data_IF_398444167700
#
_entry.id   IF_398444167700
#
_cell.length_a   1.000
_cell.length_b   1.000
_cell.length_c   1.000
_cell.angle_alpha   90.00
_cell.angle_beta   90.00
_cell.angle_gamma   90.00
#
_symmetry.space_group_name_H-M   'P 1'
#
loop_
_entity.id
_entity.type
_entity.pdbx_description
1 polymer ?
#
# COMPACT_ATOMS: atom_id res chain seq x y z
N UNK A 1 24.32 9.27 9.30
CA UNK A 1 23.87 8.21 9.10
C UNK A 1 24.70 7.31 8.40
N UNK A 2 24.97 6.23 8.11
CA UNK A 2 26.25 5.37 7.32
C UNK A 2 25.07 5.16 5.78
N UNK A 3 26.15 4.53 4.74
CA UNK A 3 25.58 4.11 3.90
C UNK A 3 24.87 2.76 3.40
N UNK A 4 24.73 2.25 4.25
CA UNK A 4 23.64 0.82 4.41
C UNK A 4 22.24 1.64 4.78
N UNK A 5 22.29 2.33 5.47
CA UNK A 5 20.71 3.14 6.03
C UNK A 5 20.68 4.27 4.94
N UNK A 6 21.59 4.88 4.44
CA UNK A 6 20.72 5.13 3.00
C UNK A 6 20.28 4.42 1.70
N UNK A 7 20.90 3.47 1.55
CA UNK A 7 20.37 2.46 0.50
C UNK A 7 19.02 2.11 1.33
N UNK A 8 18.79 1.95 2.72
CA UNK A 8 17.57 1.41 3.25
C UNK A 8 16.27 2.48 2.69
N UNK A 9 17.09 3.73 3.27
CA UNK A 9 16.11 4.85 3.15
C UNK A 9 15.28 5.52 1.37
N UNK A 10 16.19 4.96 0.54
CA UNK A 10 16.12 5.38 -1.08
C UNK A 10 15.05 3.97 -1.65
N UNK A 11 14.89 2.96 -1.20
CA UNK A 11 14.66 1.95 -1.17
C UNK A 11 13.26 2.23 -0.38
N UNK A 12 13.34 2.44 0.88
CA UNK A 12 11.91 3.01 1.12
C UNK A 12 11.17 4.10 1.02
N UNK A 13 11.56 5.57 0.59
CA UNK A 13 10.82 5.82 0.07
C UNK A 13 10.08 5.05 -1.40
N UNK A 14 10.58 4.39 -2.10
CA UNK A 14 9.93 4.00 -3.36
C UNK A 14 8.61 3.38 -2.82
N UNK A 15 9.02 2.35 -1.71
CA UNK A 15 7.53 1.87 -1.06
C UNK A 15 6.80 2.84 -0.43
N UNK A 16 6.97 4.04 0.47
CA UNK A 16 6.36 5.05 0.53
C UNK A 16 5.30 5.34 -0.34
N UNK A 17 5.86 5.64 -1.78
CA UNK A 17 4.99 5.87 -2.97
C UNK A 17 3.89 4.96 -3.29
N UNK A 18 4.82 3.81 -3.11
CA UNK A 18 3.67 2.35 -3.84
C UNK A 18 2.11 2.83 -2.46
N UNK A 19 3.04 2.34 -1.33
CA UNK A 19 1.93 2.76 -0.35
C UNK A 19 0.70 3.80 -0.31
N UNK A 20 1.12 4.88 -0.74
CA UNK A 20 0.61 6.17 -0.89
C UNK A 20 -0.35 6.27 -2.38
N UNK A 21 0.16 5.24 -2.83
CA UNK A 21 -1.11 5.14 -3.82
C UNK A 21 -2.03 4.56 -3.64
N UNK A 22 -2.13 3.36 -2.81
CA UNK A 22 -3.53 2.75 -2.24
C UNK A 22 -4.28 4.13 -1.72
N UNK A 23 -3.34 5.03 -1.23
CA UNK A 23 -4.96 6.19 -0.34
C UNK A 23 -5.86 6.58 -1.20
N UNK A 24 -5.76 6.71 -2.73
CA UNK A 24 -6.40 7.31 -3.77
C UNK A 24 -7.47 6.60 -4.01
N UNK A 25 -7.83 5.58 -3.89
CA UNK A 25 -8.60 4.50 -3.63
C UNK A 25 -9.16 3.89 -2.85
N UNK A 26 -8.89 4.61 -1.51
CA UNK A 26 -8.97 4.00 -0.06
C UNK A 26 -10.56 4.97 0.11
N UNK A 27 -11.54 4.85 0.83
CA UNK A 27 -12.97 5.84 1.13
C UNK A 27 -12.44 6.71 2.00
N UNK A 28 -12.79 8.01 1.20
CA UNK A 28 -12.81 9.11 2.35
C UNK A 28 -14.09 10.37 1.66
N UNK A 29 -13.88 11.07 3.13
CA UNK A 29 -15.64 12.06 3.06
C UNK A 29 -15.13 13.39 2.12
N UNK A 30 -14.07 13.18 1.82
CA UNK A 30 -14.03 14.78 0.65
C UNK A 30 -12.71 14.29 -0.24
N UNK A 31 -13.01 14.14 -2.01
CA UNK A 31 -13.05 13.83 -2.99
C UNK A 31 -11.96 15.11 -3.62
N UNK A 32 -10.93 15.40 -3.09
CA UNK A 32 -9.63 16.25 -3.88
C UNK A 32 -8.65 15.84 -3.72
N UNK A 33 -7.81 15.04 -4.57
CA UNK A 33 -6.13 14.90 -4.50
C UNK A 33 -5.54 15.80 -5.19
N UNK A 34 -4.85 16.63 -4.78
CA UNK A 34 -4.01 17.10 -5.24
C UNK A 34 -2.64 16.65 -6.56
N UNK A 35 -3.45 17.87 -7.69
CA UNK A 35 -2.24 17.38 -8.43
C UNK A 35 -1.34 17.38 -8.37
N UNK A 36 -0.84 18.57 -7.36
CA UNK A 36 0.96 18.89 -7.44
C UNK A 36 1.36 17.54 -6.67
N UNK A 37 0.79 17.17 -5.64
CA UNK A 37 1.17 15.64 -4.48
C UNK A 37 1.39 14.51 -5.91
N UNK A 38 0.54 14.42 -6.72
CA UNK A 38 0.62 13.37 -7.46
C UNK A 38 1.44 13.21 -8.86
N UNK A 39 1.86 14.49 -8.93
CA UNK A 39 3.23 14.85 -9.98
C UNK A 39 4.12 14.21 -9.30
N UNK A 40 4.48 14.98 -8.48
CA UNK A 40 5.08 14.68 -7.38
C UNK A 40 5.96 13.45 -6.65
N UNK A 41 4.92 12.46 -6.65
CA UNK A 41 4.83 11.67 -6.39
C UNK A 41 5.82 10.62 -7.89
N UNK A 42 5.13 10.49 -8.80
CA UNK A 42 5.44 10.63 -9.94
C UNK A 42 7.04 10.41 -10.41
N UNK A 43 7.26 11.77 -10.73
CA UNK A 43 8.57 12.52 -10.78
C UNK A 43 9.59 12.05 -9.73
N UNK A 44 9.64 11.37 -8.18
CA UNK A 44 10.13 11.21 -7.01
C UNK A 44 10.44 9.72 -7.78
N UNK A 45 9.54 8.85 -8.24
CA UNK A 45 9.52 7.87 -8.61
C UNK A 45 10.26 7.11 -9.74
N UNK A 46 10.42 8.06 -10.28
CA UNK A 46 11.69 8.43 -11.54
C UNK A 46 13.00 8.13 -10.69
N UNK A 47 13.03 9.94 -10.20
CA UNK A 47 13.97 9.85 -9.81
C UNK A 47 15.09 8.93 -8.80
N UNK A 48 14.47 8.28 -7.91
CA UNK A 48 14.09 6.60 -7.08
C UNK A 48 14.68 5.49 -7.80
N UNK A 49 13.69 5.64 -9.14
CA UNK A 49 14.06 3.81 -9.93
C UNK A 49 15.48 4.82 -11.04
N UNK A 50 15.78 5.69 -11.22
CA UNK A 50 16.92 5.81 -12.45
C UNK A 50 18.80 5.53 -11.76
N UNK A 51 19.23 5.63 -12.99
CA UNK A 51 20.82 5.29 -12.73
C UNK A 51 21.39 5.91 -10.82
N UNK A 52 22.41 5.31 -10.95
CA UNK A 52 23.19 5.82 -9.44
C UNK A 52 21.81 6.06 -8.32
N UNK A 53 20.84 5.97 -8.44
CA UNK A 53 20.08 5.72 -7.12
C UNK A 53 20.14 4.20 -6.60
N UNK A 54 20.13 4.05 -5.10
CA UNK A 54 19.99 3.23 -4.17
C UNK A 54 19.08 1.98 -4.73
N UNK A 55 18.51 2.30 -5.77
CA UNK A 55 17.41 0.78 -6.29
C UNK A 55 18.25 0.23 -7.47
N UNK A 56 18.73 1.16 -8.33
CA UNK A 56 19.76 1.02 -9.25
C UNK A 56 20.97 0.30 -8.95
N UNK A 57 21.06 0.43 -7.63
CA UNK A 57 22.39 -0.42 -7.32
C UNK A 57 21.83 -1.73 -6.51
N UNK A 58 20.80 -1.57 -6.14
CA UNK A 58 20.36 -3.24 -5.62
C UNK A 58 19.66 -3.98 -6.98
N UNK A 59 19.10 -3.62 -8.34
CA UNK A 59 19.41 -4.23 -9.53
C UNK A 59 20.95 -4.13 -9.72
N UNK A 60 21.61 -3.80 -10.06
CA UNK A 60 22.91 -4.17 -10.39
C UNK A 60 23.56 -5.15 -9.67
N UNK A 61 23.40 -5.67 -8.78
CA UNK A 61 24.04 -6.54 -7.58
C UNK A 61 23.01 -7.78 -7.62
N UNK A 62 21.82 -7.56 -7.60
CA UNK A 62 20.81 -8.87 -7.67
C UNK A 62 20.59 -9.17 -9.31
N UNK A 63 20.50 -8.97 -10.38
CA UNK A 63 20.44 -8.68 -12.06
C UNK A 63 19.41 -9.82 -12.31
N UNK A 64 19.34 -11.04 -12.69
CA UNK A 64 17.99 -11.50 -13.40
C UNK A 64 16.95 -11.67 -11.87
N UNK A 65 17.29 -12.03 -10.88
CA UNK A 65 16.61 -11.74 -9.97
C UNK A 65 15.43 -10.82 -9.32
N UNK A 66 15.93 -9.47 -10.06
CA UNK A 66 15.49 -7.85 -10.00
C UNK A 66 14.67 -7.87 -11.15
N UNK A 67 14.70 -8.45 -12.43
CA UNK A 67 14.18 -8.10 -13.54
C UNK A 67 13.29 -8.00 -13.32
N UNK A 68 12.37 -8.45 -12.50
CA UNK A 68 10.73 -9.08 -12.44
C UNK A 68 10.01 -7.49 -11.50
N UNK A 69 11.32 -7.15 -10.73
CA UNK A 69 10.50 -6.05 -10.17
C UNK A 69 10.59 -4.57 -10.56
N UNK A 70 11.96 -4.61 -11.49
CA UNK A 70 11.96 -3.18 -12.34
C UNK A 70 10.50 -3.61 -13.43
N UNK A 71 10.14 -4.34 -14.15
CA UNK A 71 9.29 -4.63 -14.75
C UNK A 71 8.05 -4.39 -14.67
N UNK A 72 7.60 -4.44 -13.03
CA UNK A 72 6.54 -4.85 -12.39
C UNK A 72 6.56 -2.89 -11.86
N UNK A 73 7.87 -2.27 -11.16
CA UNK A 73 7.94 -0.91 -11.08
C UNK A 73 7.79 -0.42 -12.16
N UNK A 74 7.90 -0.49 -13.58
CA UNK A 74 7.94 0.33 -15.03
C UNK A 74 6.58 0.61 -15.37
N UNK A 75 6.18 -0.95 -15.23
CA UNK A 75 4.49 -0.96 -15.49
C UNK A 75 3.75 -0.09 -14.80
N UNK A 76 4.30 0.02 -13.41
CA UNK A 76 3.28 0.67 -11.97
C UNK A 76 3.32 2.29 -12.30
N UNK A 77 4.44 2.78 -12.64
CA UNK A 77 4.71 4.01 -13.24
C UNK A 77 3.72 4.38 -14.47
N UNK A 78 3.77 3.41 -15.52
CA UNK A 78 2.84 3.67 -16.65
C UNK A 78 1.55 3.73 -16.32
N UNK A 79 1.25 2.83 -15.72
CA UNK A 79 -0.20 2.56 -15.30
C UNK A 79 -1.24 3.67 -14.21
N UNK A 80 0.21 3.95 -12.88
CA UNK A 80 -0.36 4.77 -12.42
C UNK A 80 0.00 6.78 -12.26
N UNK A 81 1.09 6.59 -12.77
CA UNK A 81 1.42 7.88 -12.63
C UNK A 81 2.10 8.58 -14.48
N UNK A 82 1.39 8.00 -15.68
CA UNK A 82 1.68 8.41 -16.37
C UNK A 82 0.73 9.34 -16.94
N UNK A 83 0.76 10.33 -18.15
CA UNK A 83 -0.42 11.04 -19.16
C UNK A 83 -1.31 10.76 -19.59
N UNK A 84 -0.90 9.25 -20.05
CA UNK A 84 -1.65 7.88 -20.26
C UNK A 84 -2.73 6.91 -19.36
N UNK A 85 -2.60 7.34 -18.00
CA UNK A 85 -3.01 6.52 -17.34
C UNK A 85 -4.36 6.46 -17.25
N UNK A 86 -5.19 5.53 -16.75
CA UNK A 86 -6.54 5.44 -17.24
C UNK A 86 -7.23 4.66 -15.92
N UNK A 87 -5.93 4.91 -14.96
CA UNK A 87 -6.27 5.03 -13.56
C UNK A 87 -6.55 5.77 -12.73
N UNK A 88 -5.84 6.53 -12.80
CA UNK A 88 -6.04 8.29 -12.46
C UNK A 88 -5.74 9.40 -13.36
N UNK A 89 -6.41 10.06 -13.43
CA UNK A 89 -6.81 11.01 -14.48
C UNK A 89 -6.50 12.38 -13.93
N UNK A 90 -5.40 12.94 -14.31
CA UNK A 90 -5.40 14.66 -14.30
C UNK A 90 -6.57 15.51 -14.56
N UNK A 91 -7.72 16.08 -13.81
CA UNK A 91 -8.37 16.92 -14.10
C UNK A 91 -8.65 18.22 -13.36
N UNK A 92 -8.36 19.53 -14.16
CA UNK A 92 -8.02 20.68 -13.31
C UNK A 92 -6.48 20.78 -12.28
N UNK A 93 -6.66 21.06 -11.26
CA UNK A 93 -6.00 20.87 -10.17
C UNK A 93 -6.21 19.68 -9.47
N UNK A 94 -7.07 18.49 -9.47
CA UNK A 94 -7.35 17.07 -9.08
C UNK A 94 -7.30 15.98 -9.62
N UNK A 95 -7.31 15.02 -8.96
CA UNK A 95 -7.06 13.89 -9.30
C UNK A 95 -8.65 13.12 -9.57
N UNK A 96 -8.68 12.53 -11.33
CA UNK A 96 -10.18 11.96 -11.01
C UNK A 96 -9.72 10.27 -10.70
N UNK A 97 -10.12 9.18 -10.50
CA UNK A 97 -10.03 7.92 -10.08
C UNK A 97 -11.38 6.77 -11.06
N UNK A 98 -10.89 6.07 -11.59
CA UNK A 98 -11.86 5.43 -12.52
C UNK A 98 -12.05 3.99 -10.82
N UNK A 99 -13.02 3.98 -10.39
CA UNK A 99 -13.55 2.93 -10.22
C UNK A 99 -13.36 1.66 -10.54
N UNK A 100 -13.57 1.40 -11.25
CA UNK A 100 -13.29 0.06 -11.80
C UNK A 100 -11.92 -0.69 -11.74
N UNK A 101 -11.20 0.53 -11.63
CA UNK A 101 -9.36 0.26 -11.64
C UNK A 101 -8.85 -0.24 -10.60
N UNK A 102 -10.04 0.12 -9.45
CA UNK A 102 -9.65 -0.48 -8.07
C UNK A 102 -8.97 -1.35 -7.60
N UNK A 103 -9.08 -2.74 -8.55
CA UNK A 103 -8.55 -4.01 -8.15
C UNK A 103 -7.09 -3.77 -9.37
N UNK A 104 -6.97 -3.33 -10.10
CA UNK A 104 -5.67 -3.24 -10.31
C UNK A 104 -4.79 -2.34 -9.62
N UNK A 105 -5.47 -1.35 -9.07
CA UNK A 105 -4.06 -0.60 -8.18
C UNK A 105 -3.60 -1.48 -6.84
N UNK A 106 -4.92 -2.42 -6.41
CA UNK A 106 -4.63 -2.91 -5.08
C UNK A 106 -3.37 -4.27 -5.94
N UNK A 107 -3.33 -4.92 -6.94
CA UNK A 107 -2.76 -5.84 -7.13
C UNK A 107 -1.52 -5.47 -7.56
N UNK A 108 -1.24 -4.37 -8.02
CA UNK A 108 0.20 -3.91 -8.25
C UNK A 108 0.99 -3.31 -6.71
N UNK A 109 0.21 -2.66 -6.07
CA UNK A 109 0.80 -1.76 -4.98
C UNK A 109 0.75 -2.70 -4.08
N UNK A 110 0.03 -3.83 -3.67
CA UNK A 110 0.30 -5.01 -2.68
C UNK A 110 1.45 -5.78 -2.95
N UNK A 111 1.77 -6.38 -4.24
CA UNK A 111 2.78 -7.06 -4.70
C UNK A 111 3.80 -6.78 -4.82
N UNK A 112 3.90 -5.13 -5.51
CA UNK A 112 5.29 -4.50 -5.47
C UNK A 112 5.76 -4.08 -3.83
N UNK A 113 4.82 -3.50 -3.17
CA UNK A 113 5.18 -3.50 -1.57
C UNK A 113 5.58 -4.20 -0.51
N UNK A 114 5.40 -5.20 -0.69
CA UNK A 114 5.58 -6.71 -0.16
C UNK A 114 7.16 -7.17 -0.77
N UNK A 115 7.18 -6.96 -2.16
CA UNK A 115 8.66 -6.97 -2.31
C UNK A 115 9.32 -6.19 -2.40
N UNK A 116 9.46 -5.19 -2.13
CA UNK A 116 10.08 -4.05 -1.42
C UNK A 116 10.37 -4.19 -0.05
N UNK A 117 8.95 -4.72 0.52
CA UNK A 117 8.99 -4.77 1.90
C UNK A 117 10.38 -6.28 2.63
N UNK A 118 10.50 -6.95 1.38
CA UNK A 118 11.40 -8.08 1.41
C UNK A 118 12.86 -8.15 1.45
N UNK A 119 12.80 -7.12 0.21
CA UNK A 119 14.40 -6.07 0.19
C UNK A 119 14.66 -5.30 1.01
N UNK A 120 13.95 -4.63 2.00
CA UNK A 120 14.06 -3.88 3.03
C UNK A 120 14.96 -4.94 4.30
N UNK A 121 13.98 -6.11 4.50
CA UNK A 121 14.09 -6.91 5.46
C UNK A 121 15.48 -7.45 5.11
N UNK A 122 15.52 -7.75 3.84
CA UNK A 122 17.23 -8.33 4.00
C UNK A 122 18.48 -7.32 4.03
N UNK A 123 18.32 -5.83 3.82
CA UNK A 123 18.91 -5.26 4.26
C UNK A 123 19.23 -4.53 5.46
N UNK A 124 18.33 -4.61 6.41
CA UNK A 124 18.67 -4.41 7.87
C UNK A 124 18.90 -5.47 8.20
N UNK A 125 18.11 -7.11 8.17
CA UNK A 125 19.40 -8.26 8.43
C UNK A 125 20.48 -7.91 8.25
N UNK A 126 21.16 -7.85 6.88
CA UNK A 126 22.85 -7.37 6.89
C UNK A 126 23.14 -6.32 7.55
N UNK A 127 22.38 -4.86 8.00
CA UNK A 127 22.91 -4.40 8.79
C UNK A 127 23.30 -4.55 10.02
N UNK A 128 22.03 -5.43 10.71
CA UNK A 128 22.13 -5.93 11.82
C UNK A 128 23.63 -7.16 12.26
N UNK A 129 23.74 -8.30 11.25
CA UNK A 129 24.97 -8.80 10.90
C UNK A 129 26.03 -8.21 11.05
N UNK A 130 26.53 -6.73 10.43
CA UNK A 130 27.89 -5.81 10.32
C UNK A 130 27.76 -4.73 11.39
N UNK A 131 26.67 -4.62 12.62
CA UNK A 131 27.10 -3.63 13.98
C UNK A 131 26.78 -1.97 12.90
N UNK A 132 25.62 -1.90 11.64
CA UNK A 132 25.68 -1.11 10.92
C UNK A 132 23.87 -0.60 11.49
N UNK A 133 22.96 -1.41 11.66
CA UNK A 133 21.66 -0.95 12.03
C UNK A 133 21.54 0.21 13.33
N UNK A 134 21.14 1.08 12.57
CA UNK A 134 20.28 2.32 13.37
C UNK A 134 19.01 1.31 13.64
N UNK A 135 18.99 1.38 15.31
CA UNK A 135 17.36 0.72 15.14
C UNK A 135 15.94 1.50 15.11
N UNK A 136 16.22 3.12 14.75
CA UNK A 136 15.21 3.72 14.36
C UNK A 136 14.50 3.38 12.81
N UNK A 137 15.40 2.93 11.90
CA UNK A 137 15.35 2.59 10.50
C UNK A 137 14.47 1.21 10.54
N UNK A 138 14.81 0.07 11.53
CA UNK A 138 13.75 -1.29 11.25
C UNK A 138 12.35 -0.44 12.33
N UNK A 139 12.62 0.11 13.50
CA UNK A 139 11.26 0.42 13.88
C UNK A 139 10.15 1.61 12.62
N UNK A 140 10.84 2.18 11.90
CA UNK A 140 9.92 2.54 10.60
C UNK A 140 9.51 2.19 9.60
N UNK A 141 10.54 1.00 9.10
CA UNK A 141 9.90 0.10 8.36
C UNK A 141 8.98 -1.17 9.00
N UNK A 142 8.70 -0.86 10.22
CA UNK A 142 7.46 -1.75 11.24
C UNK A 142 6.89 -1.30 11.10
N UNK A 143 6.58 0.15 11.41
CA UNK A 143 5.68 0.98 11.48
C UNK A 143 4.73 1.53 9.82
N UNK A 144 6.10 1.36 9.37
CA UNK A 144 4.98 1.35 7.39
C UNK A 144 4.59 0.38 7.15
N UNK A 145 4.77 -0.87 7.48
CA UNK A 145 4.41 -2.38 7.34
C UNK A 145 2.72 -2.06 8.32
N UNK A 146 2.70 -1.76 9.19
CA UNK A 146 1.24 -1.88 9.63
C UNK A 146 0.48 -0.40 9.14
N UNK A 147 0.78 0.33 8.66
CA UNK A 147 -0.05 1.65 8.48
C UNK A 147 -0.25 1.24 6.59
N UNK A 148 0.38 0.66 5.87
CA UNK A 148 0.29 0.36 4.42
C UNK A 148 -0.81 -0.89 4.60
N UNK A 149 -0.35 -2.10 5.41
CA UNK A 149 -1.49 -3.09 5.86
C UNK A 149 -2.68 -2.58 6.07
N UNK A 150 -3.13 -1.75 7.04
CA UNK A 150 -4.24 -1.26 7.68
C UNK A 150 -4.91 -0.31 6.83
N UNK A 151 -4.09 0.37 5.94
CA UNK A 151 -4.64 1.24 4.74
C UNK A 151 -5.74 0.12 3.34
N UNK A 152 -4.48 -0.94 3.19
CA UNK A 152 -4.75 -1.87 2.42
C UNK A 152 -6.21 -2.68 2.48
N UNK A 153 -6.27 -2.81 4.06
CA UNK A 153 -7.29 -3.68 4.32
C UNK A 153 -8.65 -2.61 4.50
N UNK A 154 -8.14 -1.20 4.85
CA UNK A 154 -9.76 -0.71 5.33
C UNK A 154 -10.46 -0.22 3.62
N UNK A 155 -9.23 0.13 2.78
CA UNK A 155 -9.38 0.07 0.95
C UNK A 155 -10.73 -0.99 0.72
N UNK A 156 -9.77 -2.45 0.27
CA UNK A 156 -10.33 -3.35 0.05
C UNK A 156 -11.82 -4.06 0.65
N UNK A 157 -12.19 -3.80 2.09
CA UNK A 157 -13.32 -4.01 2.74
C UNK A 157 -14.41 -2.96 1.99
N UNK A 158 -14.29 -2.12 1.66
CA UNK A 158 -14.91 -1.21 1.45
C UNK A 158 -15.77 -1.76 0.34
N UNK A 159 -14.41 -2.04 -0.97
CA UNK A 159 -14.93 -2.50 -1.95
C UNK A 159 -15.38 -3.64 -2.34
N UNK A 160 -15.30 -4.79 -1.62
CA UNK A 160 -15.48 -6.14 -1.22
C UNK A 160 -17.02 -5.83 -0.95
N UNK A 161 -17.37 -4.82 -0.35
CA UNK A 161 -18.66 -4.26 0.52
C UNK A 161 -19.82 -4.19 -0.78
N UNK A 162 -19.42 -2.87 -1.16
CA UNK A 162 -19.82 -2.30 -2.79
C UNK A 162 -19.81 -3.22 -3.76
N UNK A 163 -19.35 -4.22 -4.30
CA UNK A 163 -19.43 -5.80 -4.85
C UNK A 163 -20.31 -6.78 -3.97
N UNK A 164 -20.45 -6.87 -3.22
CA UNK A 164 -21.10 -7.48 -2.18
C UNK A 164 -22.70 -7.48 -2.50
N UNK A 165 -22.94 -5.70 -2.02
CA UNK A 165 -24.19 -5.13 -1.91
C UNK A 165 -24.48 -5.36 -3.96
N UNK A 166 -24.12 -5.18 -5.01
CA UNK A 166 -24.09 -5.06 -6.21
C UNK A 166 -24.56 -6.94 -6.78
N UNK A 167 -23.41 -7.39 -6.32
CA UNK A 167 -24.29 -8.95 -6.45
C UNK A 167 -25.42 -9.50 -5.88
N UNK A 168 -25.83 -9.00 -4.56
CA UNK A 168 -26.86 -9.45 -3.90
C UNK A 168 -28.50 -8.79 -4.91
N UNK A 169 -28.46 -7.61 -5.35
CA UNK A 169 -28.88 -6.89 -6.12
C UNK A 169 -29.50 -7.50 -7.34
N UNK A 170 -28.42 -8.17 -7.92
CA UNK A 170 -28.09 -9.33 -8.93
C UNK A 170 -28.25 -10.24 -8.71
N UNK A 171 -28.76 -10.99 -7.85
CA UNK A 171 -28.82 -12.15 -7.59
C UNK A 171 -30.87 -11.67 -7.02
N UNK A 172 -31.23 -10.76 -6.51
CA UNK A 172 -32.41 -10.14 -6.14
C UNK A 172 -33.69 -9.69 -7.36
N UNK A 173 -32.73 -9.40 -8.94
CA UNK A 173 -33.09 -9.20 -9.74
C UNK A 173 -33.69 -10.49 -10.30
N UNK A 174 -32.50 -11.16 -10.61
CA UNK A 174 -32.69 -12.62 -10.70
C UNK A 174 -33.32 -13.84 -9.98
N UNK A 175 -34.29 -13.49 -9.00
CA UNK A 175 -34.99 -14.48 -7.94
C UNK A 175 -34.12 -15.33 -7.31
N UNK A 176 -33.03 -14.81 -7.03
CA UNK A 176 -31.61 -16.23 -6.13
C UNK A 176 -31.69 -17.25 -7.17
N UNK A 177 -31.73 -16.70 -8.52
CA UNK A 177 -31.18 -18.02 -9.41
C UNK A 177 -29.59 -17.45 -10.07
N UNK A 178 -29.16 -18.12 -10.37
CA UNK A 178 -27.62 -17.72 -10.79
C UNK A 178 -27.73 -17.05 -12.45
N UNK A 179 -26.76 -16.17 -12.24
CA UNK A 179 -26.95 -15.39 -13.68
C UNK A 179 -25.48 -14.85 -13.81
N UNK A 180 -25.17 -14.48 -15.26
CA UNK A 180 -23.61 -13.88 -15.64
C UNK A 180 -23.24 -12.55 -14.97
N UNK A 181 -24.14 -11.65 -14.86
CA UNK A 181 -23.42 -11.00 -14.22
C UNK A 181 -23.55 -10.86 -12.13
N UNK A 182 -23.95 -11.91 -11.83
CA UNK A 182 -23.87 -12.47 -10.46
C UNK A 182 -22.47 -12.63 -10.46
N UNK A 183 -22.56 -14.02 -10.97
CA UNK A 183 -21.16 -14.87 -11.52
C UNK A 183 -20.01 -13.56 -11.01
N UNK A 184 -20.23 -12.61 -12.70
CA UNK A 184 -19.11 -11.95 -12.70
C UNK A 184 -18.51 -10.83 -11.82
N UNK A 185 -19.10 -10.27 -10.65
CA UNK A 185 -19.16 -9.72 -9.63
C UNK A 185 -18.53 -10.46 -8.64
N UNK A 186 -18.95 -12.18 -8.37
CA UNK A 186 -18.46 -12.50 -7.69
C UNK A 186 -17.17 -13.37 -7.99
N UNK A 187 -16.51 -13.10 -9.21
CA UNK A 187 -15.51 -13.44 -9.52
C UNK A 187 -14.00 -12.46 -9.18
N UNK A 188 -14.91 -10.87 -9.17
CA UNK A 188 -13.98 -9.64 -8.77
C UNK A 188 -14.15 -9.88 -7.43
N UNK A 189 -15.33 -9.83 -6.13
CA UNK A 189 -14.97 -10.34 -5.09
C UNK A 189 -13.67 -11.37 -4.43
N UNK A 190 -14.43 -12.32 -5.46
CA UNK A 190 -12.40 -13.13 -4.96
C UNK A 190 -11.35 -13.23 -5.44
N UNK A 191 -11.04 -12.37 -6.29
CA UNK A 191 -9.72 -11.76 -6.63
C UNK A 191 -9.50 -10.48 -5.79
N UNK A 192 -10.31 -10.14 -4.84
CA UNK A 192 -10.39 -8.78 -3.82
C UNK A 192 -9.67 -9.63 -2.18
N UNK A 193 -10.79 -11.01 -2.16
CA UNK A 193 -10.13 -12.17 -1.25
C UNK A 193 -8.97 -12.29 -1.23
N UNK A 194 -8.58 -12.22 -2.34
CA UNK A 194 -6.73 -13.21 -2.74
C UNK A 194 -6.22 -12.45 -2.69
N UNK A 195 -6.08 -11.22 -2.64
CA UNK A 195 -5.43 -9.95 -2.29
C UNK A 195 -5.11 -10.22 -0.75
N UNK A 196 -6.21 -10.02 0.03
CA UNK A 196 -6.26 -10.40 1.48
C UNK A 196 -5.41 -11.70 1.98
N UNK A 197 -6.18 -12.91 1.18
CA UNK A 197 -5.21 -13.99 1.60
C UNK A 197 -4.12 -13.78 1.71
N UNK A 198 -3.55 -13.39 0.72
CA UNK A 198 -2.20 -12.92 0.18
C UNK A 198 -1.43 -11.92 1.49
N UNK A 199 -2.14 -10.59 1.74
CA UNK A 199 -1.23 -9.82 2.86
C UNK A 199 -1.81 -10.59 4.00
N UNK A 200 -2.62 -11.63 4.46
CA UNK A 200 -2.55 -12.62 5.60
C UNK A 200 -1.09 -13.36 5.53
N UNK A 201 -0.84 -14.19 4.57
CA UNK A 201 0.29 -15.06 4.43
C UNK A 201 1.54 -14.18 4.67
N UNK A 202 1.69 -13.17 3.95
CA UNK A 202 3.04 -12.39 4.42
C UNK A 202 3.31 -11.43 5.31
N UNK A 203 2.31 -11.31 6.36
CA UNK A 203 1.91 -10.42 7.71
C UNK A 203 2.86 -10.57 8.56
N UNK A 204 3.87 -9.82 8.76
CA UNK A 204 5.15 -9.46 9.72
C UNK A 204 4.95 -8.77 11.23
N UNK A 205 3.52 -8.26 10.91
CA UNK A 205 2.55 -7.11 11.97
C UNK A 205 2.45 -7.78 12.84
N UNK A 206 2.64 -7.70 13.89
CA UNK A 206 2.27 -8.08 15.94
C UNK A 206 1.32 -7.44 16.56
N UNK A 207 1.03 -6.06 16.10
CA UNK A 207 -0.13 -5.24 16.72
C UNK A 207 -1.35 -6.31 17.15
N UNK A 208 -1.98 -5.82 18.11
CA UNK A 208 -3.10 -6.63 18.40
C UNK A 208 -3.79 -6.24 17.90
N UNK A 209 -4.20 -4.81 18.04
CA UNK A 209 -5.22 -3.94 17.56
C UNK A 209 -5.43 -4.61 15.75
N UNK A 210 -4.05 -4.45 15.49
CA UNK A 210 -4.31 -5.19 13.78
C UNK A 210 -4.58 -6.57 13.49
N UNK A 211 -4.45 -7.08 14.39
CA UNK A 211 -5.05 -8.92 14.50
C UNK A 211 -6.11 -9.13 14.17
N UNK A 212 -6.59 -8.14 15.67
CA UNK A 212 -8.48 -7.98 15.58
C UNK A 212 -9.07 -7.93 14.05
N UNK A 213 -8.86 -6.82 13.57
CA UNK A 213 -9.23 -6.13 12.48
C UNK A 213 -8.82 -7.33 11.51
N UNK A 214 -7.85 -7.97 10.91
CA UNK A 214 -7.56 -9.09 10.37
C UNK A 214 -8.68 -10.55 10.23
N UNK A 215 -8.45 -10.54 12.12
CA UNK A 215 -9.66 -11.72 11.83
C UNK A 215 -11.01 -11.48 11.91
N UNK A 216 -11.67 -10.07 12.38
CA UNK A 216 -12.92 -9.38 12.00
C UNK A 216 -12.97 -9.28 10.18
N UNK A 217 -12.33 -8.94 9.39
CA UNK A 217 -12.36 -8.99 8.34
C UNK A 217 -12.64 -10.11 7.41
N UNK A 218 -11.55 -11.41 7.86
CA UNK A 218 -11.87 -12.93 7.95
C UNK A 218 -13.21 -13.27 7.96
N UNK A 219 -13.83 -12.99 9.60
CA UNK A 219 -14.72 -13.19 9.69
C UNK A 219 -16.06 -12.85 8.77
N UNK A 220 -15.95 -11.78 8.23
CA UNK A 220 -16.95 -10.26 7.51
C UNK A 220 -17.02 -11.23 5.83
N UNK A 221 -15.35 -11.92 5.84
CA UNK A 221 -15.41 -12.77 4.16
C UNK A 221 -16.15 -14.01 4.64
N UNK A 222 -16.00 -14.78 5.43
CA UNK A 222 -16.61 -15.97 5.83
C UNK A 222 -18.24 -15.96 5.92
N UNK A 223 -18.63 -15.16 6.40
CA UNK A 223 -20.20 -14.55 6.21
C UNK A 223 -20.51 -14.18 4.95
N UNK A 224 -19.84 -13.61 4.65
CA UNK A 224 -20.56 -13.12 2.46
C UNK A 224 -20.66 -14.49 1.83
N UNK A 225 -19.74 -15.49 2.51
CA UNK A 225 -19.49 -16.96 1.51
C UNK A 225 -20.15 -17.76 2.09
N UNK A 226 -21.11 -17.63 3.27
CA UNK A 226 -21.92 -18.43 3.78
C UNK A 226 -21.44 -19.74 4.77
N UNK A 227 -20.36 -19.25 4.80
CA UNK A 227 -19.23 -20.37 5.71
C UNK A 227 -18.89 -20.14 7.44
N UNK A 228 -19.61 -18.92 7.86
CA UNK A 228 -20.21 -18.56 9.09
C UNK A 228 -21.86 -17.75 9.04
N UNK A 229 -22.64 -18.95 10.00
CA UNK A 229 -23.48 -17.73 10.34
C UNK A 229 -23.87 -16.44 10.82
N UNK A 230 -24.64 -15.61 10.54
CA UNK A 230 -24.63 -14.21 10.55
C UNK A 230 -24.46 -14.69 12.48
N UNK A 231 -24.14 -13.79 13.07
CA UNK A 231 -24.47 -13.33 14.58
C UNK A 231 -25.94 -13.10 14.82
N UNK A 232 -26.46 -13.12 16.12
CA UNK A 232 -27.91 -13.47 16.21
C UNK A 232 -28.22 -11.51 16.15
N UNK A 233 -29.93 -11.27 15.49
CA UNK A 233 -30.06 -9.92 15.34
C UNK A 233 -29.02 -9.04 14.37
N UNK A 234 -28.52 -9.48 13.85
CA UNK A 234 -27.41 -8.72 12.84
C UNK A 234 -27.79 -9.19 11.40
N UNK A 235 -27.82 -7.91 10.54
CA UNK A 235 -27.56 -8.12 9.16
C UNK A 235 -26.47 -7.73 8.49
N UNK A 236 -26.08 -7.34 7.05
CA UNK A 236 -24.46 -7.45 6.96
C UNK A 236 -24.02 -5.76 6.46
N UNK A 237 -25.16 -4.99 6.53
CA UNK A 237 -24.46 -3.08 7.10
C UNK A 237 -24.04 -3.19 8.22
N UNK A 238 -24.45 -3.82 9.01
CA UNK A 238 -24.61 -3.72 10.65
C UNK A 238 -22.80 -4.38 10.97
N UNK A 239 -22.86 -5.72 10.16
CA UNK A 239 -21.50 -6.16 10.27
C UNK A 239 -20.37 -5.44 9.44
N UNK A 240 -20.55 -4.66 8.45
CA UNK A 240 -20.23 -4.12 7.81
C UNK A 240 -19.64 -3.33 8.57
N UNK A 241 -20.51 -2.02 9.10
CA UNK A 241 -20.27 -0.66 9.57
C UNK A 241 -19.10 -0.87 10.59
N UNK A 242 -19.54 -1.77 11.69
CA UNK A 242 -19.13 -1.95 13.15
C UNK A 242 -17.23 -2.36 12.56
N UNK A 243 -16.98 -3.19 11.52
CA UNK A 243 -15.84 -3.76 11.37
C UNK A 243 -15.06 -2.36 10.04
N UNK A 244 -15.86 -1.72 9.67
CA UNK A 244 -14.77 -0.33 8.77
C UNK A 244 -14.73 0.38 9.72
N UNK A 245 -15.57 1.04 10.71
CA UNK A 245 -15.06 2.18 11.91
C UNK A 245 -14.11 1.11 12.76
N UNK A 246 -14.22 -0.32 12.72
CA UNK A 246 -12.61 -0.56 13.64
C UNK A 246 -11.55 -0.36 12.69
N UNK A 247 -11.55 -0.81 11.24
CA UNK A 247 -10.76 -0.74 10.65
C UNK A 247 -10.02 0.83 10.10
N UNK A 248 -11.28 2.07 10.46
CA UNK A 248 -10.74 3.31 10.39
C UNK A 248 -10.22 3.74 11.51
N UNK A 249 -10.20 3.15 12.61
CA UNK A 249 -9.73 3.63 13.60
C UNK A 249 -8.03 3.02 13.84
N UNK A 250 -7.82 1.52 13.12
CA UNK A 250 -7.03 1.21 13.40
C UNK A 250 -5.71 1.70 11.97
N UNK A 251 -6.51 2.09 10.87
CA UNK A 251 -5.82 2.68 10.04
C UNK A 251 -5.18 4.48 10.44
N UNK A 252 -5.74 4.74 11.33
CA UNK A 252 -5.67 6.33 12.08
C UNK A 252 -4.25 6.01 12.99
N UNK A 253 -4.82 5.07 13.52
CA UNK A 253 -3.66 4.65 15.13
C UNK A 253 -1.99 4.61 14.56
N UNK A 254 -2.30 3.68 13.44
CA UNK A 254 -1.17 3.49 12.23
C UNK A 254 -0.36 4.71 11.90
N UNK A 255 -1.06 5.19 11.19
CA UNK A 255 -0.57 6.10 10.98
C UNK A 255 -0.02 7.55 11.76
N UNK A 256 -1.13 7.73 12.70
CA UNK A 256 -0.35 8.38 14.09
C UNK A 256 0.99 7.90 13.88
N UNK A 257 1.24 6.52 14.31
CA UNK A 257 2.31 5.96 14.96
C UNK A 257 3.74 6.22 13.76
N UNK A 258 3.20 5.73 12.66
CA UNK A 258 4.18 6.08 11.56
C UNK A 258 4.62 7.45 11.54
N UNK A 259 3.77 8.08 11.49
CA UNK A 259 4.08 9.83 11.75
C UNK A 259 4.95 10.29 12.62
N UNK A 260 4.90 9.52 14.15
CA UNK A 260 5.51 9.61 15.15
C UNK A 260 7.03 9.56 14.51
N UNK A 261 6.92 8.31 14.15
CA UNK A 261 8.96 7.90 13.54
C UNK A 261 9.36 8.55 11.95
N UNK A 262 8.48 8.16 11.65
CA UNK A 262 8.56 9.15 10.21
C UNK A 262 9.74 10.71 10.17
N UNK A 263 8.61 11.35 11.27
CA UNK A 263 8.93 13.19 11.10
C UNK A 263 10.62 13.10 11.66
N UNK A 264 10.74 12.58 12.42
CA UNK A 264 12.17 12.82 13.12
C UNK A 264 13.38 11.96 12.08
N UNK A 265 13.03 10.51 11.63
CA UNK A 265 13.93 10.49 10.73
C UNK A 265 14.38 10.98 9.46
N UNK A 266 13.02 12.08 8.86
CA UNK A 266 12.98 12.12 7.85
C UNK A 266 13.91 13.41 7.72
N UNK A 267 13.76 14.47 9.01
CA UNK A 267 14.21 15.51 9.30
C UNK A 267 15.61 15.52 9.65
N UNK A 268 16.30 14.38 10.23
CA UNK A 268 17.96 14.08 10.14
C UNK A 268 18.29 13.58 9.26
N UNK A 269 17.55 12.86 7.92
CA UNK A 269 17.96 12.41 6.60
C UNK A 269 18.25 13.84 5.99
N UNK A 270 17.65 14.95 5.87
CA UNK A 270 17.20 16.27 5.01
C UNK A 270 18.89 16.93 5.46
N UNK A 271 18.72 17.29 7.23
CA UNK A 271 20.11 17.57 7.49
C UNK A 271 21.23 17.21 7.00
N UNK A 272 21.58 15.62 6.99
CA UNK A 272 22.49 15.38 6.31
C UNK A 272 22.81 15.41 4.81
N UNK A 273 21.69 15.35 4.16
CA UNK A 273 22.02 15.87 2.79
C UNK A 273 22.57 17.07 2.04
N UNK A 274 21.82 18.11 3.23
CA UNK A 274 22.33 19.73 3.24
C UNK A 274 24.11 19.65 3.39
N UNK A 275 24.61 19.00 4.89
CA UNK A 275 25.56 18.82 4.89
C UNK A 275 26.40 18.71 4.37
N UNK A 276 25.98 17.27 2.76
CA UNK A 276 26.90 16.70 2.05
C UNK A 276 26.43 17.83 1.00
N UNK A 277 25.94 18.69 0.62
CA UNK A 277 26.06 19.28 -0.59
C UNK A 277 26.76 20.72 0.09
N UNK A 278 26.96 20.89 1.37
CA UNK A 278 27.83 22.20 1.54
C UNK A 278 29.41 21.84 1.46
N UNK A 279 29.57 20.32 1.46
CA UNK A 279 31.13 19.58 1.48
C UNK A 279 31.45 19.45 0.01
N UNK A 280 30.59 19.72 -0.73
CA UNK A 280 31.27 20.09 -2.34
C UNK A 280 32.41 20.61 -2.63
N UNK A 281 33.03 21.05 -3.64
CA UNK A 281 34.01 21.48 -3.73
C UNK A 281 34.43 22.96 -4.15
N UNK A 282 33.03 23.57 -4.44
CA UNK A 282 32.94 24.79 -5.30
C UNK A 282 33.42 25.95 -3.84
N UNK A 283 32.60 25.49 -2.69
CA UNK A 283 32.58 26.29 -1.42
C UNK A 283 34.03 26.06 -0.41
N UNK A 284 35.06 25.84 -1.21
CA UNK A 284 36.35 25.75 -0.61
C UNK A 284 36.96 26.41 -1.41
N UNK A 285 36.47 27.20 -2.73
CA UNK A 285 37.78 27.99 -4.08
C UNK A 285 36.97 29.50 -3.17
#
# INVERSE_FOLDING_TARGET
MNQVTQYILGIYQINMIIRDTVSYVAPRKEQSFSKEIYEHRGRSLELLTAEGSPFAHFVSINKEKADKLVENINEFKKEMYSPESRVFRVVGEGIEVDDKMHHRVYEMAIGIYQTLLDVLGGYIKYAKDNDQLELRIEELVAADEYFFRSLSYFALINDIFKLFKEFSDAMQQHKGEPNPIAKFINEDINKMVQLIAFMNKHNRVTNLTYKKMTDLTNAFIEHMGGQRQLPEGKNFPELFTELNEFALKTLQDAETNWRTIFLPVAKAHQEEMKKNERKNPEDLS
#
